data_IF_994437483681
#
_entry.id   IF_994437483681
#
_cell.length_a   1.000
_cell.length_b   1.000
_cell.length_c   1.000
_cell.angle_alpha   90.00
_cell.angle_beta   90.00
_cell.angle_gamma   90.00
#
_symmetry.space_group_name_H-M   'P 1'
#
loop_
_entity.id
_entity.type
_entity.pdbx_description
1 polymer ?
#
# COMPACT_ATOMS: atom_id res chain seq x y z
N UNK A 1 62.13 2.28 -59.93
CA UNK A 1 62.88 1.04 -59.56
C UNK A 1 64.24 0.58 -59.92
N UNK A 2 64.75 1.38 -59.87
CA UNK A 2 66.23 1.85 -59.42
C UNK A 2 67.56 1.69 -59.31
N UNK A 3 67.06 2.87 -57.98
CA UNK A 3 67.92 3.13 -56.47
C UNK A 3 67.85 2.51 -55.84
N UNK A 4 67.00 1.36 -55.43
CA UNK A 4 66.91 0.82 -54.47
C UNK A 4 67.92 -0.46 -54.81
N UNK A 5 68.03 -1.08 -55.99
CA UNK A 5 69.36 -1.89 -55.87
C UNK A 5 70.89 -2.03 -55.84
N UNK A 6 70.93 -0.73 -55.60
CA UNK A 6 72.43 -0.28 -55.12
C UNK A 6 73.37 -0.27 -53.85
N UNK A 7 71.97 -0.42 -53.14
CA UNK A 7 72.20 -0.64 -51.71
C UNK A 7 72.46 -2.35 -50.90
N UNK A 8 72.02 -2.91 -51.96
CA UNK A 8 72.09 -4.60 -51.60
C UNK A 8 73.57 -4.98 -51.86
N UNK A 9 73.92 -4.97 -53.10
CA UNK A 9 75.28 -4.91 -53.12
C UNK A 9 76.65 -4.83 -52.49
N UNK A 10 76.21 -3.55 -51.73
CA UNK A 10 77.26 -2.94 -50.93
C UNK A 10 77.61 -3.10 -49.50
N UNK A 11 76.82 -3.69 -49.06
CA UNK A 11 76.46 -4.19 -47.46
C UNK A 11 77.12 -6.05 -47.73
N UNK A 12 78.23 -5.92 -46.78
CA UNK A 12 78.42 -7.53 -47.22
C UNK A 12 77.00 -8.69 -46.24
N UNK A 13 76.91 -9.83 -46.88
CA UNK A 13 75.48 -10.52 -46.55
C UNK A 13 75.63 -10.98 -45.08
N UNK A 14 76.38 -10.58 -43.87
CA UNK A 14 76.42 -10.40 -42.59
C UNK A 14 75.62 -9.36 -41.92
N UNK A 15 75.69 -8.35 -42.67
CA UNK A 15 74.83 -7.04 -42.15
C UNK A 15 73.45 -7.14 -42.43
N UNK A 16 72.98 -7.76 -43.81
CA UNK A 16 71.32 -8.62 -43.84
C UNK A 16 71.04 -9.50 -42.78
N UNK A 17 71.71 -10.46 -42.61
CA UNK A 17 71.78 -11.42 -41.80
C UNK A 17 71.51 -10.73 -39.93
N UNK A 18 72.65 -9.41 -39.69
CA UNK A 18 72.26 -9.24 -38.35
C UNK A 18 70.82 -8.32 -38.24
N UNK A 19 70.28 -7.95 -39.48
CA UNK A 19 69.30 -6.89 -39.63
C UNK A 19 68.17 -7.72 -39.61
N UNK A 20 68.25 -8.83 -40.15
CA UNK A 20 66.79 -9.88 -39.99
C UNK A 20 66.96 -10.48 -38.46
N UNK A 21 68.09 -10.76 -37.75
CA UNK A 21 68.10 -11.17 -36.80
C UNK A 21 67.35 -10.36 -35.66
N UNK A 22 67.86 -8.66 -35.58
CA UNK A 22 67.22 -8.12 -35.03
C UNK A 22 65.88 -7.93 -34.95
N UNK A 23 65.09 -8.05 -36.19
CA UNK A 23 63.91 -7.62 -36.67
C UNK A 23 62.93 -9.17 -35.88
N UNK A 24 64.05 -10.45 -36.23
CA UNK A 24 62.89 -11.27 -35.46
C UNK A 24 62.90 -11.40 -33.94
N UNK A 25 64.08 -11.06 -33.49
CA UNK A 25 63.97 -10.66 -31.87
C UNK A 25 63.42 -9.77 -31.14
N UNK A 26 63.14 -8.63 -32.50
CA UNK A 26 61.82 -7.45 -31.94
C UNK A 26 60.51 -7.85 -31.77
N UNK A 27 60.26 -8.75 -32.95
CA UNK A 27 59.27 -9.59 -32.88
C UNK A 27 58.61 -10.52 -31.97
N UNK A 28 59.74 -10.93 -31.58
CA UNK A 28 59.85 -11.94 -30.45
C UNK A 28 59.33 -11.19 -28.75
N UNK A 29 60.02 -10.11 -28.83
CA UNK A 29 60.07 -9.22 -27.80
C UNK A 29 58.72 -9.01 -27.72
N UNK A 30 58.16 -7.93 -28.69
CA UNK A 30 56.77 -7.36 -28.96
C UNK A 30 55.53 -8.72 -28.76
N UNK A 31 55.95 -9.71 -29.28
CA UNK A 31 54.38 -10.74 -28.49
C UNK A 31 54.84 -11.33 -27.01
N UNK A 32 55.98 -11.34 -26.42
CA UNK A 32 56.01 -11.71 -25.45
C UNK A 32 55.37 -10.28 -24.30
N UNK A 33 55.74 -9.17 -24.85
CA UNK A 33 55.06 -8.28 -23.90
C UNK A 33 53.48 -7.91 -24.67
N UNK A 34 53.17 -8.45 -25.64
CA UNK A 34 51.72 -8.30 -25.83
C UNK A 34 50.52 -9.11 -25.13
N UNK A 35 50.91 -10.20 -24.82
CA UNK A 35 50.88 -11.45 -24.31
C UNK A 35 50.50 -11.18 -22.62
N UNK A 36 51.59 -10.51 -21.80
CA UNK A 36 51.75 -10.07 -20.78
C UNK A 36 50.86 -9.01 -20.42
N UNK A 37 50.50 -8.08 -21.57
CA UNK A 37 49.37 -6.90 -21.53
C UNK A 37 48.01 -7.56 -21.23
N UNK A 38 47.44 -8.74 -22.36
CA UNK A 38 46.59 -9.80 -22.20
C UNK A 38 45.78 -10.11 -20.84
N UNK A 39 46.74 -10.57 -20.29
CA UNK A 39 47.03 -11.12 -18.76
C UNK A 39 46.21 -10.05 -18.39
N UNK A 40 46.63 -9.22 -17.99
CA UNK A 40 46.18 -8.07 -17.24
C UNK A 40 44.60 -7.33 -17.43
N UNK A 41 44.83 -7.36 -18.62
CA UNK A 41 43.43 -6.66 -19.09
C UNK A 41 41.91 -8.14 -19.25
N UNK A 42 42.63 -9.11 -19.00
CA UNK A 42 41.84 -10.24 -18.91
C UNK A 42 41.63 -10.35 -17.35
N UNK A 43 42.71 -10.11 -16.37
CA UNK A 43 42.33 -10.24 -14.86
C UNK A 43 41.58 -9.21 -14.59
N UNK A 44 41.18 -7.60 -15.12
CA UNK A 44 40.19 -7.16 -14.74
C UNK A 44 38.91 -7.29 -15.10
N UNK A 45 38.71 -8.10 -16.20
CA UNK A 45 37.51 -8.23 -16.84
C UNK A 45 37.40 -9.08 -15.87
N UNK A 46 38.23 -10.26 -15.21
CA UNK A 46 37.50 -11.05 -14.31
C UNK A 46 36.64 -10.31 -12.96
N UNK A 47 37.86 -9.82 -12.52
CA UNK A 47 37.48 -8.97 -11.11
C UNK A 47 36.10 -8.18 -11.53
N UNK A 48 36.11 -7.30 -12.53
CA UNK A 48 34.81 -6.58 -12.81
C UNK A 48 33.38 -7.58 -12.66
N UNK A 49 33.85 -8.91 -13.61
CA UNK A 49 32.35 -9.61 -13.57
C UNK A 49 32.22 -9.92 -12.40
N UNK A 50 33.20 -10.39 -11.57
CA UNK A 50 32.76 -10.97 -10.16
C UNK A 50 32.01 -9.86 -9.46
N UNK A 51 32.89 -8.74 -9.20
CA UNK A 51 32.30 -7.35 -8.77
C UNK A 51 30.52 -7.11 -8.84
N UNK A 52 30.38 -7.21 -10.22
CA UNK A 52 28.71 -7.57 -10.64
C UNK A 52 28.36 -8.96 -10.67
N UNK A 53 28.93 -9.66 -10.38
CA UNK A 53 27.86 -10.97 -9.78
C UNK A 53 27.45 -10.51 -8.08
N UNK A 54 28.51 -10.51 -7.25
CA UNK A 54 28.11 -9.79 -6.61
C UNK A 54 26.94 -8.95 -6.26
N UNK A 55 27.10 -7.57 -6.58
CA UNK A 55 26.42 -6.41 -6.61
C UNK A 55 24.94 -6.79 -7.23
N UNK A 56 24.68 -7.70 -8.55
CA UNK A 56 23.59 -8.33 -8.64
C UNK A 56 22.86 -9.15 -7.49
N UNK A 57 23.64 -10.28 -7.18
CA UNK A 57 23.29 -11.31 -6.21
C UNK A 57 22.57 -10.22 -4.71
N UNK A 58 23.66 -9.56 -4.51
CA UNK A 58 23.15 -8.28 -3.04
C UNK A 58 22.15 -7.54 -3.47
N UNK A 59 21.85 -7.05 -4.79
CA UNK A 59 20.63 -6.68 -5.42
C UNK A 59 19.46 -7.65 -5.31
N UNK A 60 19.68 -8.44 -5.41
CA UNK A 60 18.61 -9.70 -5.53
C UNK A 60 17.83 -10.12 -3.88
N UNK A 61 18.50 -9.90 -3.39
CA UNK A 61 18.17 -10.02 -2.35
C UNK A 61 17.91 -9.21 -1.35
N UNK A 62 18.48 -7.61 -1.77
CA UNK A 62 17.15 -6.26 -1.04
C UNK A 62 16.10 -7.01 -2.24
N UNK A 63 16.13 -6.98 -3.35
CA UNK A 63 14.73 -6.84 -3.59
C UNK A 63 13.59 -7.84 -3.48
N UNK A 64 14.20 -9.13 -2.70
CA UNK A 64 13.20 -10.16 -2.38
C UNK A 64 13.19 -10.13 -0.82
N UNK A 65 13.67 -9.22 0.02
CA UNK A 65 13.65 -8.84 0.80
C UNK A 65 12.70 -7.75 1.08
N UNK A 66 12.37 -6.89 0.07
CA UNK A 66 11.34 -5.76 0.11
C UNK A 66 9.99 -6.07 -0.41
N UNK A 67 10.08 -7.29 -1.29
CA UNK A 67 8.91 -7.62 -1.77
C UNK A 67 8.14 -8.77 -0.59
N UNK A 68 8.85 -9.06 0.05
CA UNK A 68 8.38 -10.04 1.12
C UNK A 68 7.56 -8.85 2.43
N UNK A 69 8.31 -7.90 2.54
CA UNK A 69 7.86 -6.61 3.36
C UNK A 69 6.46 -5.73 2.88
N UNK A 70 6.72 -5.76 1.53
CA UNK A 70 5.38 -5.30 1.25
C UNK A 70 4.26 -6.08 0.57
N UNK A 71 4.59 -7.78 0.69
CA UNK A 71 3.58 -8.43 0.50
C UNK A 71 3.00 -8.33 2.25
N UNK A 72 3.72 -8.67 3.33
CA UNK A 72 3.15 -8.21 4.61
C UNK A 72 2.38 -7.19 4.40
N UNK A 73 2.94 -6.29 4.33
CA UNK A 73 2.08 -4.66 4.60
C UNK A 73 0.60 -4.72 3.54
N UNK A 74 0.86 -5.30 2.32
CA UNK A 74 -0.65 -5.44 1.95
C UNK A 74 -1.33 -6.60 2.61
N UNK A 75 -0.97 -7.67 2.93
CA UNK A 75 -1.83 -8.07 3.69
C UNK A 75 -2.35 -8.06 5.22
N UNK A 76 -2.25 -7.28 5.61
CA UNK A 76 -2.32 -6.53 6.81
C UNK A 76 -3.80 -5.60 6.69
N UNK A 77 -2.97 -5.03 5.62
CA UNK A 77 -4.13 -3.57 5.35
C UNK A 77 -5.26 -4.13 4.33
N UNK A 78 -5.25 -5.12 3.64
CA UNK A 78 -6.02 -6.20 3.57
C UNK A 78 -7.31 -6.42 4.47
N UNK A 79 -6.35 -7.04 5.49
CA UNK A 79 -7.41 -7.52 7.20
C UNK A 79 -7.84 -6.33 7.52
N UNK A 80 -6.97 -5.18 7.52
CA UNK A 80 -7.90 -3.79 8.58
C UNK A 80 -8.62 -3.56 7.59
N UNK A 81 -9.12 -3.13 6.55
CA UNK A 81 -9.91 -3.13 5.37
C UNK A 81 -11.27 -4.03 5.42
N UNK A 82 -10.79 -5.09 5.85
CA UNK A 82 -12.03 -6.36 5.64
C UNK A 82 -12.96 -6.44 6.78
N UNK A 83 -11.63 -6.53 8.31
CA UNK A 83 -12.20 -6.06 9.45
C UNK A 83 -13.59 -5.48 9.58
N UNK A 84 -12.84 -3.72 8.87
CA UNK A 84 -13.14 -2.49 8.73
C UNK A 84 -14.79 -2.53 8.70
N UNK A 85 -14.95 -3.21 7.35
CA UNK A 85 -15.94 -3.79 6.47
C UNK A 85 -17.19 -4.53 7.10
N UNK A 86 -16.43 -5.22 7.84
CA UNK A 86 -17.95 -6.21 8.39
C UNK A 86 -17.94 -5.78 9.43
N UNK A 87 -17.43 -4.63 10.61
CA UNK A 87 -17.69 -4.13 11.59
C UNK A 87 -18.78 -2.76 11.08
N UNK A 88 -18.65 -2.33 10.06
CA UNK A 88 -19.57 -1.39 9.44
C UNK A 88 -20.76 -2.61 8.94
N UNK A 89 -20.96 -3.78 8.52
CA UNK A 89 -21.84 -3.82 8.26
C UNK A 89 -22.92 -4.55 9.58
N UNK A 90 -21.81 -4.80 10.80
CA UNK A 90 -22.53 -5.26 12.19
C UNK A 90 -23.00 -3.99 12.78
N UNK A 91 -22.56 -2.46 12.38
CA UNK A 91 -23.10 -1.56 12.42
C UNK A 91 -24.22 -0.93 11.71
N UNK A 92 -24.55 -1.31 11.12
CA UNK A 92 -25.67 -1.51 10.26
C UNK A 92 -26.64 -2.15 10.20
N UNK A 93 -26.81 -3.61 10.68
CA UNK A 93 -27.66 -4.49 11.09
C UNK A 93 -28.01 -4.10 12.45
N UNK A 94 -27.16 -3.54 13.58
CA UNK A 94 -27.78 -3.12 14.65
C UNK A 94 -28.76 -1.62 14.44
N UNK A 95 -28.42 -0.67 13.78
CA UNK A 95 -29.03 0.74 13.34
C UNK A 95 -30.04 0.20 12.78
N UNK A 96 -30.41 -0.45 11.96
CA UNK A 96 -31.63 -1.35 11.30
C UNK A 96 -32.41 -1.89 12.18
N UNK A 97 -31.85 -2.69 13.02
CA UNK A 97 -32.84 -3.21 14.23
C UNK A 97 -33.18 -2.51 15.09
N UNK A 98 -32.55 -0.84 15.66
CA UNK A 98 -33.13 -0.19 16.24
C UNK A 98 -33.84 0.87 16.05
N UNK A 99 -33.65 1.05 14.41
CA UNK A 99 -34.68 1.88 13.92
C UNK A 99 -35.94 1.36 14.07
N UNK A 100 -36.29 -0.23 14.04
CA UNK A 100 -36.87 -0.98 13.91
C UNK A 100 -38.17 -0.92 15.10
N UNK A 101 -37.21 -1.13 15.95
CA UNK A 101 -37.78 -1.49 17.33
C UNK A 101 -38.45 -0.13 17.76
N UNK A 102 -37.44 1.42 17.43
CA UNK A 102 -38.06 2.58 18.12
C UNK A 102 -39.34 2.92 16.77
N UNK A 103 -39.55 2.44 15.48
CA UNK A 103 -40.67 2.93 14.61
C UNK A 103 -42.01 2.39 15.31
N UNK A 104 -41.75 0.81 15.55
CA UNK A 104 -43.17 0.27 16.58
C UNK A 104 -43.04 0.84 18.05
N UNK A 105 -42.47 1.19 18.66
CA UNK A 105 -42.65 1.79 20.29
C UNK A 105 -43.77 3.30 19.71
N UNK A 106 -42.86 4.03 18.36
CA UNK A 106 -43.96 4.80 18.27
C UNK A 106 -45.07 5.01 18.15
N UNK A 107 -45.55 3.93 16.74
CA UNK A 107 -46.63 3.58 16.92
C UNK A 107 -47.75 3.20 18.18
N UNK A 108 -46.83 2.22 18.76
CA UNK A 108 -48.15 1.90 20.28
C UNK A 108 -48.26 3.25 21.14
N UNK A 109 -46.82 3.76 21.51
CA UNK A 109 -47.37 5.64 21.66
C UNK A 109 -48.22 6.32 20.60
N UNK A 110 -48.14 6.55 19.83
CA UNK A 110 -49.18 7.26 18.87
C UNK A 110 -51.03 6.57 19.04
N UNK A 111 -50.75 5.31 18.85
CA UNK A 111 -51.94 4.48 19.50
C UNK A 111 -52.74 5.10 20.65
N UNK A 112 -52.04 5.18 22.03
CA UNK A 112 -52.13 5.50 23.00
C UNK A 112 -52.57 6.50 23.11
N UNK A 113 -51.55 7.77 22.60
CA UNK A 113 -52.06 8.97 22.99
C UNK A 113 -53.40 9.35 22.03
N UNK A 114 -53.50 8.80 20.92
CA UNK A 114 -54.96 8.89 20.27
C UNK A 114 -56.06 8.76 21.22
N UNK A 115 -56.07 6.97 22.01
CA UNK A 115 -57.02 6.27 22.41
C UNK A 115 -56.94 7.65 23.98
N UNK A 116 -56.42 7.97 24.63
CA UNK A 116 -56.44 9.16 25.82
C UNK A 116 -56.86 10.25 25.16
N UNK A 117 -56.21 11.15 23.93
CA UNK A 117 -56.97 12.17 23.25
C UNK A 117 -59.07 11.77 23.11
N UNK A 118 -58.64 10.75 23.03
CA UNK A 118 -60.79 10.43 22.48
C UNK A 118 -61.10 10.10 24.15
N UNK A 119 -60.74 9.23 25.12
CA UNK A 119 -61.06 9.67 26.43
C UNK A 119 -61.55 11.23 27.04
N UNK A 120 -60.35 11.90 26.71
CA UNK A 120 -60.80 12.75 27.09
C UNK A 120 -61.42 13.62 26.61
N UNK A 121 -61.79 13.61 25.29
CA UNK A 121 -62.84 14.52 24.41
C UNK A 121 -64.38 13.34 25.09
N UNK A 122 -64.50 12.28 24.94
CA UNK A 122 -66.02 12.36 25.36
C UNK A 122 -65.86 12.38 27.35
N UNK A 123 -65.24 12.41 27.43
CA UNK A 123 -65.26 13.64 29.34
C UNK A 123 -65.55 14.77 29.16
N UNK A 124 -65.29 15.21 28.52
CA UNK A 124 -65.36 16.94 28.61
C UNK A 124 -66.46 16.81 27.63
N UNK A 125 -67.34 16.65 26.96
CA UNK A 125 -68.36 16.23 26.28
C UNK A 125 -69.51 16.01 27.21
N UNK A 126 -69.17 15.36 28.13
CA UNK A 126 -70.10 14.81 29.23
C UNK A 126 -70.27 15.95 30.47
N UNK A 127 -68.92 16.18 30.29
CA UNK A 127 -69.05 17.67 31.44
C UNK A 127 -69.48 19.09 31.15
N UNK A 128 -69.71 19.30 30.23
CA UNK A 128 -69.42 20.39 29.27
C UNK A 128 -68.57 21.37 30.01
N UNK A 129 -67.36 20.55 29.70
CA UNK A 129 -65.87 21.65 30.10
C UNK A 129 -65.52 21.33 28.69
N UNK A 130 -63.97 22.04 28.46
CA UNK A 130 -62.79 21.93 27.79
C UNK A 130 -61.77 20.80 27.89
N UNK A 131 -61.69 20.21 26.88
CA UNK A 131 -60.67 19.02 27.18
C UNK A 131 -59.58 18.95 27.33
N UNK A 132 -58.78 18.61 28.65
CA UNK A 132 -57.51 18.83 29.05
C UNK A 132 -56.58 18.61 28.21
N UNK A 133 -54.82 19.27 28.76
CA UNK A 133 -53.85 18.97 27.98
C UNK A 133 -53.77 17.73 27.85
N UNK A 134 -52.70 17.61 26.83
CA UNK A 134 -52.17 16.06 26.29
C UNK A 134 -50.70 15.90 26.90
N UNK A 135 -50.64 15.73 27.52
CA UNK A 135 -49.51 15.33 28.37
C UNK A 135 -48.54 14.17 27.62
N UNK A 136 -49.85 13.10 26.90
CA UNK A 136 -49.22 12.12 26.52
C UNK A 136 -48.67 12.10 24.99
N UNK A 137 -49.23 13.09 24.30
CA UNK A 137 -48.78 13.58 23.24
C UNK A 137 -47.27 14.32 23.05
N UNK A 138 -47.16 15.25 23.91
CA UNK A 138 -46.51 16.22 24.56
C UNK A 138 -44.71 14.86 24.82
N UNK A 139 -45.62 13.98 25.57
CA UNK A 139 -43.80 13.20 25.88
C UNK A 139 -43.20 12.48 24.59
N UNK A 140 -44.93 11.77 23.93
CA UNK A 140 -44.66 11.10 22.08
C UNK A 140 -43.27 11.64 21.27
N UNK A 141 -43.76 13.53 21.46
CA UNK A 141 -43.08 14.25 20.49
C UNK A 141 -41.53 14.52 21.51
N UNK A 142 -41.67 14.96 22.59
CA UNK A 142 -40.29 14.75 22.77
C UNK A 142 -39.37 13.45 22.71
N UNK A 143 -40.06 12.47 22.97
CA UNK A 143 -39.01 10.98 22.76
C UNK A 143 -38.93 10.66 21.50
N UNK A 144 -39.64 11.36 20.49
CA UNK A 144 -39.43 11.32 19.24
C UNK A 144 -38.08 12.25 18.64
N UNK A 145 -38.14 13.32 18.77
CA UNK A 145 -37.08 14.22 18.51
C UNK A 145 -35.96 13.50 19.52
N UNK A 146 -35.89 13.39 20.85
CA UNK A 146 -34.61 12.83 21.01
C UNK A 146 -34.21 11.40 21.10
N UNK A 147 -35.21 10.47 20.43
CA UNK A 147 -34.39 9.46 19.76
C UNK A 147 -33.92 10.00 18.57
N UNK A 148 -34.59 10.78 17.81
CA UNK A 148 -33.50 10.62 16.44
C UNK A 148 -32.44 11.75 16.52
N UNK A 149 -32.17 12.23 17.32
CA UNK A 149 -31.30 12.72 17.34
C UNK A 149 -30.09 11.90 18.11
N UNK A 150 -30.08 10.60 18.76
CA UNK A 150 -29.65 9.94 19.53
C UNK A 150 -29.22 8.81 18.21
N UNK A 151 -29.75 8.45 17.05
CA UNK A 151 -29.83 7.98 16.20
C UNK A 151 -28.55 7.99 15.44
N UNK A 152 -28.80 9.63 14.86
CA UNK A 152 -27.87 10.32 14.49
C UNK A 152 -26.52 10.33 14.58
N UNK A 153 -26.11 10.58 16.34
CA UNK A 153 -24.67 10.67 16.88
C UNK A 153 -24.37 9.27 17.18
N UNK A 154 -25.26 8.75 17.62
CA UNK A 154 -24.68 6.80 17.55
C UNK A 154 -24.17 6.41 15.90
N UNK A 155 -25.08 6.93 14.54
CA UNK A 155 -24.24 6.52 13.36
C UNK A 155 -22.98 7.06 13.58
N UNK A 156 -23.12 8.53 13.46
CA UNK A 156 -21.41 8.92 13.42
C UNK A 156 -20.72 8.32 14.07
N UNK A 157 -20.89 8.10 15.37
CA UNK A 157 -19.83 7.69 16.41
C UNK A 157 -19.72 6.31 16.01
N UNK A 158 -20.16 5.52 15.63
CA UNK A 158 -19.82 4.27 14.81
C UNK A 158 -19.14 4.32 13.28
N UNK A 159 -19.03 5.17 12.58
CA UNK A 159 -18.69 5.67 11.32
C UNK A 159 -17.11 6.61 11.83
N UNK A 160 -17.32 7.19 13.30
CA UNK A 160 -15.58 7.80 13.93
C UNK A 160 -15.03 6.62 14.33
N UNK A 161 -15.16 5.62 15.26
CA UNK A 161 -15.11 4.58 15.69
C UNK A 161 -14.12 3.44 14.41
N UNK A 162 -15.10 2.94 13.59
CA UNK A 162 -14.45 2.35 12.71
C UNK A 162 -13.27 3.14 11.78
N UNK A 163 -13.84 4.28 11.53
CA UNK A 163 -12.32 4.69 10.42
C UNK A 163 -11.29 5.25 11.61
N UNK A 164 -11.57 5.32 12.62
CA UNK A 164 -10.55 5.45 13.71
C UNK A 164 -9.41 3.85 13.71
N UNK A 165 -10.16 3.02 14.22
CA UNK A 165 -9.52 1.67 14.08
C UNK A 165 -8.92 1.30 12.83
N UNK A 166 -9.30 1.70 12.09
CA UNK A 166 -8.74 1.24 10.47
C UNK A 166 -7.95 1.84 10.62
N UNK A 167 -7.79 3.46 10.71
CA UNK A 167 -6.60 4.12 10.92
C UNK A 167 -5.19 3.63 11.79
N UNK A 168 -5.62 3.67 12.70
CA UNK A 168 -4.58 2.42 13.62
C UNK A 168 -4.45 1.31 12.96
N UNK A 169 -4.95 0.47 12.51
CA UNK A 169 -4.42 -0.48 11.79
C UNK A 169 -3.73 -0.84 10.87
N UNK A 170 -3.91 0.08 9.84
CA UNK A 170 -3.21 0.52 8.78
C UNK A 170 -1.73 1.35 8.97
N UNK A 171 -1.76 1.71 10.11
CA UNK A 171 -0.55 2.38 10.64
C UNK A 171 0.42 1.13 11.12
N UNK A 172 -0.33 0.38 12.20
CA UNK A 172 0.24 -0.87 12.93
C UNK A 172 0.99 -1.81 11.68
N UNK A 173 0.48 -1.89 10.37
CA UNK A 173 0.66 -2.67 9.45
C UNK A 173 1.70 -2.08 8.76
N UNK A 174 2.32 -0.53 9.31
CA UNK A 174 3.85 -0.40 8.56
C UNK A 174 4.86 -0.21 9.64
N UNK A 175 4.11 -0.64 10.69
CA UNK A 175 5.42 -1.07 11.97
C UNK A 175 5.75 -2.16 11.80
N UNK A 176 7.40 -2.50 11.46
CA UNK A 176 8.55 -4.07 11.64
C UNK A 176 7.91 -5.26 12.72
#
# INVERSE_FOLDING_TARGET
MRALAGIFDMLPGALWALLLAGALAFGLVKEAQVHAERTKTAEVRVELADYKATVAETGRLVARARLLELERINLEQRKAVDEAAKETRIAQGHASTARAAGDKLRLQIAKYAAAARRANERAAALERGTAGADPIGVLADVLGRCSQRVEFLAAYADRARIAGRLCEKSYDALGP
#
